data_IF_762331184308
#
_entry.id   IF_762331184308
#
_cell.length_a   1.000
_cell.length_b   1.000
_cell.length_c   1.000
_cell.angle_alpha   90.00
_cell.angle_beta   90.00
_cell.angle_gamma   90.00
#
_symmetry.space_group_name_H-M   'P 1'
#
loop_
_entity.id
_entity.type
_entity.pdbx_description
1 polymer ?
#
# COMPACT_ATOMS: atom_id res chain seq x y z
N UNK A 1 -1.81 6.66 -7.11
CA UNK A 1 -1.88 7.24 -5.32
C UNK A 1 -2.74 6.41 -4.72
N UNK A 2 -4.07 6.06 -5.01
CA UNK A 2 -4.63 5.30 -4.09
C UNK A 2 -3.88 3.92 -3.03
N UNK A 3 -3.53 3.63 -4.50
CA UNK A 3 -3.35 1.56 -3.93
C UNK A 3 -1.70 2.18 -2.82
N UNK A 4 -1.20 3.75 -2.74
CA UNK A 4 -0.11 3.91 -1.82
C UNK A 4 -0.69 4.26 0.02
N UNK A 5 -1.87 4.74 -0.84
CA UNK A 5 -2.67 5.01 0.98
C UNK A 5 -3.31 3.71 1.35
N UNK A 6 -4.04 2.48 0.72
CA UNK A 6 -4.60 1.68 1.32
C UNK A 6 -3.27 0.96 1.90
N UNK A 7 -2.23 0.70 1.58
CA UNK A 7 -1.10 -0.21 1.74
C UNK A 7 -0.24 0.33 2.94
N UNK A 8 -0.09 1.92 3.07
CA UNK A 8 -0.31 3.03 3.68
C UNK A 8 -0.96 2.57 5.19
N UNK A 9 -1.83 2.35 5.13
CA UNK A 9 -3.21 2.45 6.15
C UNK A 9 -2.96 0.65 6.67
N UNK A 10 -3.50 -0.04 6.04
CA UNK A 10 -3.57 -1.51 5.91
C UNK A 10 -2.28 -2.19 7.08
N UNK A 11 -1.41 -1.80 6.22
CA UNK A 11 -0.05 -2.42 7.13
C UNK A 11 0.97 -0.85 7.97
N UNK A 12 0.48 -0.09 8.23
CA UNK A 12 0.58 0.59 9.35
C UNK A 12 1.71 1.88 8.72
N UNK A 13 2.31 1.67 7.16
CA UNK A 13 3.28 2.51 7.09
C UNK A 13 3.70 3.43 7.41
N UNK A 14 4.84 4.35 7.25
CA UNK A 14 5.52 5.28 7.07
C UNK A 14 5.17 5.44 5.33
N UNK A 15 5.10 6.98 5.11
CA UNK A 15 4.97 7.48 3.55
C UNK A 15 6.55 6.90 2.92
N UNK A 16 7.68 7.00 3.86
CA UNK A 16 9.26 6.61 3.81
C UNK A 16 9.30 5.12 3.05
N UNK A 17 8.01 4.10 4.45
CA UNK A 17 8.20 2.35 4.19
C UNK A 17 7.82 2.21 3.20
N UNK A 18 6.41 2.91 2.43
CA UNK A 18 5.41 2.59 1.22
C UNK A 18 6.15 2.90 0.68
N UNK A 19 6.84 4.02 -0.03
CA UNK A 19 7.43 4.82 -0.87
C UNK A 19 9.03 3.86 -1.88
N UNK A 20 9.39 3.18 -0.91
CA UNK A 20 10.55 2.44 -1.06
C UNK A 20 9.87 0.68 -1.71
N UNK A 21 8.68 0.01 -1.45
CA UNK A 21 8.43 -0.66 -1.82
C UNK A 21 8.51 -1.32 -3.29
N UNK A 22 8.49 -2.54 -3.57
CA UNK A 22 9.42 -2.78 -5.03
C UNK A 22 8.20 -3.86 -5.31
N UNK A 23 7.62 -4.10 -6.83
CA UNK A 23 7.20 -4.79 -7.13
C UNK A 23 7.20 -6.42 -6.73
N UNK A 24 8.55 -6.99 -6.70
CA UNK A 24 8.69 -8.20 -5.98
C UNK A 24 8.01 -8.40 -4.66
N UNK A 25 7.75 -7.54 -4.09
CA UNK A 25 7.58 -7.52 -2.51
C UNK A 25 5.81 -8.02 -2.61
N UNK A 26 4.97 -7.35 -3.51
CA UNK A 26 3.64 -7.58 -3.56
C UNK A 26 3.46 -8.59 -4.48
N UNK A 27 2.71 -9.30 -4.31
CA UNK A 27 2.41 -10.53 -5.45
C UNK A 27 1.02 -11.26 -4.61
N UNK A 28 -0.17 -11.29 -5.99
CA UNK A 28 -1.72 -12.04 -6.13
C UNK A 28 -1.07 -13.10 -5.51
N UNK A 29 -1.53 -13.83 -4.38
CA UNK A 29 -1.55 -15.14 -4.33
C UNK A 29 -2.82 -15.85 -3.96
N UNK A 30 -2.76 -17.24 -4.00
CA UNK A 30 -3.97 -18.37 -3.71
C UNK A 30 -3.72 -18.49 -2.27
N UNK A 31 -4.84 -18.28 -1.13
CA UNK A 31 -4.56 -18.55 0.30
C UNK A 31 -6.01 -19.77 0.40
N UNK A 32 -5.37 -20.51 1.06
CA UNK A 32 -6.32 -21.78 1.61
C UNK A 32 -7.07 -21.43 2.80
N UNK A 33 -8.24 -20.81 3.11
CA UNK A 33 -9.07 -20.31 4.62
C UNK A 33 -10.26 -21.74 4.44
N UNK A 34 -10.14 -22.12 5.63
CA UNK A 34 -11.64 -23.06 6.38
C UNK A 34 -10.85 -24.02 7.14
N UNK A 35 -11.41 -24.44 7.94
CA UNK A 35 -10.90 -25.51 8.68
C UNK A 35 -10.09 -26.99 7.99
N UNK A 36 -10.12 -27.17 7.17
CA UNK A 36 -9.67 -28.69 6.21
C UNK A 36 -9.24 -27.66 4.73
N UNK A 37 -8.95 -26.49 4.37
CA UNK A 37 -8.52 -26.03 3.34
C UNK A 37 -9.52 -25.74 2.35
N UNK A 38 -10.73 -26.09 2.26
CA UNK A 38 -11.51 -26.18 1.62
C UNK A 38 -11.46 -25.06 0.43
N UNK A 39 -11.70 -23.79 1.03
CA UNK A 39 -11.68 -22.51 -0.11
C UNK A 39 -10.53 -22.16 -0.30
N UNK A 40 -10.02 -21.80 -1.55
CA UNK A 40 -8.89 -20.65 -1.91
C UNK A 40 -9.76 -19.02 -2.22
N UNK A 41 -8.81 -18.53 -1.70
CA UNK A 41 -8.74 -16.79 -1.49
C UNK A 41 -7.94 -16.32 -2.47
N UNK A 42 -8.06 -15.55 -3.15
CA UNK A 42 -7.03 -14.61 -3.60
C UNK A 42 -7.28 -13.57 -2.50
N UNK A 43 -5.59 -13.19 -2.11
CA UNK A 43 -5.13 -11.85 -1.64
C UNK A 43 -4.00 -11.41 -1.64
N UNK A 44 -3.90 -10.30 -1.75
CA UNK A 44 -2.48 -9.35 -2.00
C UNK A 44 -1.61 -9.56 -0.78
N UNK A 45 -0.53 -10.59 -0.98
CA UNK A 45 0.76 -10.67 0.02
C UNK A 45 1.54 -9.22 -0.10
N UNK A 46 1.79 -8.63 0.98
CA UNK A 46 2.74 -7.79 0.88
C UNK A 46 4.22 -8.25 1.61
N UNK A 47 5.42 -8.24 1.54
CA UNK A 47 6.61 -8.70 1.64
C UNK A 47 7.32 -7.60 2.33
N UNK A 48 7.18 -6.92 3.50
CA UNK A 48 8.06 -5.41 3.83
C UNK A 48 9.71 -5.94 4.01
N UNK A 49 10.30 -5.32 2.81
CA UNK A 49 12.03 -5.54 2.93
C UNK A 49 12.41 -5.03 4.27
N UNK A 50 11.75 -4.06 5.41
CA UNK A 50 12.65 -3.73 6.34
C UNK A 50 11.72 -3.71 7.48
N UNK A 51 12.98 -3.82 9.06
CA UNK A 51 12.07 -4.44 9.91
C UNK A 51 11.28 -3.65 10.69
N UNK A 52 10.20 -3.91 11.05
CA UNK A 52 8.85 -3.24 11.74
C UNK A 52 9.70 -4.14 13.48
N UNK A 53 10.49 -3.89 13.68
CA UNK A 53 10.81 -4.48 14.79
C UNK A 53 10.32 -5.40 15.94
N UNK A 54 10.88 -6.81 15.31
CA UNK A 54 10.67 -7.76 15.92
C UNK A 54 12.17 -8.24 16.84
N UNK A 55 12.46 -8.14 17.85
CA UNK A 55 13.86 -8.66 18.13
C UNK A 55 14.31 -9.67 18.11
N UNK A 56 13.29 -10.94 17.67
CA UNK A 56 13.80 -12.26 17.85
C UNK A 56 13.40 -13.39 16.70
N UNK A 57 12.41 -12.82 15.35
CA UNK A 57 12.38 -13.54 14.51
C UNK A 57 11.92 -12.73 13.02
N UNK A 58 12.00 -13.63 12.48
CA UNK A 58 11.47 -13.37 10.38
C UNK A 58 10.23 -12.50 10.06
N UNK A 59 10.10 -11.93 9.05
CA UNK A 59 9.60 -10.57 8.93
C UNK A 59 8.05 -11.27 8.51
N UNK A 60 6.84 -11.68 8.67
CA UNK A 60 5.56 -12.59 8.56
C UNK A 60 5.26 -11.21 7.60
N UNK A 61 4.76 -11.62 6.15
CA UNK A 61 3.81 -10.94 5.17
C UNK A 61 2.72 -10.48 5.73
N UNK A 62 2.15 -9.60 4.92
CA UNK A 62 0.45 -9.19 5.29
C UNK A 62 0.11 -10.00 4.19
N UNK A 63 -1.14 -9.86 4.50
CA UNK A 63 -2.74 -10.79 3.47
C UNK A 63 -3.60 -10.15 3.76
N UNK A 64 -3.62 -9.53 2.86
CA UNK A 64 -4.51 -8.26 2.25
C UNK A 64 -5.97 -9.27 1.19
N UNK A 65 -6.85 -9.20 2.41
CA UNK A 65 -8.33 -9.52 1.36
C UNK A 65 -8.79 -8.80 0.73
N UNK A 66 -9.41 -9.34 -1.12
CA UNK A 66 -9.92 -8.69 -1.46
C UNK A 66 -11.26 -7.79 -0.76
N UNK A 67 -11.69 -6.49 -0.10
CA UNK A 67 -12.79 -5.81 0.38
C UNK A 67 -14.28 -6.11 -0.09
N UNK A 68 -15.46 -5.86 0.99
CA UNK A 68 -16.53 -6.18 0.17
C UNK A 68 -16.64 -4.66 -0.72
N UNK A 69 -17.56 -4.77 -1.72
CA UNK A 69 -18.06 -3.39 -2.23
C UNK A 69 -18.84 -2.18 -1.16
N UNK A 70 -18.76 -2.16 -0.49
CA UNK A 70 -19.15 -0.89 0.56
C UNK A 70 -17.93 -0.34 1.46
N UNK A 71 -16.54 -1.57 0.70
CA UNK A 71 -15.77 -1.04 1.73
C UNK A 71 -14.30 -1.10 0.74
N UNK A 72 -14.62 -0.90 -0.93
CA UNK A 72 -13.60 -1.28 -2.05
C UNK A 72 -12.89 -0.01 -2.06
N UNK A 73 -13.42 1.30 -1.49
CA UNK A 73 -12.60 2.57 -1.48
C UNK A 73 -10.64 2.03 -0.60
N UNK A 74 -11.03 1.22 0.59
CA UNK A 74 -9.92 0.64 1.34
C UNK A 74 -9.38 -0.78 0.47
N UNK A 75 -9.67 -0.81 -0.37
CA UNK A 75 -9.41 -2.67 -0.88
C UNK A 75 -7.80 -2.15 -1.80
N UNK A 76 -6.69 -2.79 -0.98
CA UNK A 76 -5.47 -2.85 -1.53
C UNK A 76 -5.04 -3.65 -2.47
N UNK A 77 -5.79 -4.81 -2.46
CA UNK A 77 -6.07 -6.10 -3.85
C UNK A 77 -6.64 -5.24 -4.85
N UNK A 78 -7.70 -4.71 -4.93
CA UNK A 78 -8.56 -4.08 -6.27
C UNK A 78 -7.43 -2.79 -6.85
N UNK A 79 -7.00 -2.15 -5.67
CA UNK A 79 -5.94 -0.76 -5.77
C UNK A 79 -4.89 -1.58 -6.70
N UNK A 80 -4.16 -2.77 -6.40
CA UNK A 80 -3.60 -2.66 -7.12
C UNK A 80 -3.47 -3.69 -7.70
N UNK A 81 -4.52 -4.86 -7.95
CA UNK A 81 -4.47 -4.76 -9.76
C UNK A 81 -5.25 -4.14 -10.66
N UNK A 82 -5.60 -3.21 -10.48
CA UNK A 82 -5.98 -1.90 -11.30
C UNK A 82 -4.61 -1.56 -11.69
N UNK A 83 -3.71 -1.19 -10.54
CA UNK A 83 -2.27 -0.40 -10.80
C UNK A 83 -1.61 -1.02 -11.96
N UNK A 84 -1.42 -2.39 -11.34
CA UNK A 84 -0.76 -3.57 -12.30
C UNK A 84 -1.01 -3.60 -13.78
N UNK A 85 -2.53 -3.24 -14.09
CA UNK A 85 -3.28 -3.33 -15.54
C UNK A 85 -2.51 -2.06 -16.66
N UNK A 86 -2.19 -0.96 -15.28
CA UNK A 86 -2.05 0.63 -15.98
C UNK A 86 -0.50 0.47 -15.76
N UNK A 87 0.34 -0.45 -15.20
CA UNK A 87 1.75 -0.48 -15.68
C UNK A 87 1.47 -1.03 -17.06
N UNK A 88 3.38 -0.81 -17.36
CA UNK A 88 4.02 -1.57 -18.89
C UNK A 88 4.86 -2.46 -18.49
N UNK A 89 5.71 -1.60 -16.88
CA UNK A 89 6.46 -2.51 -16.48
C UNK A 89 6.60 -2.72 -15.10
N UNK A 90 6.48 -4.09 -14.41
CA UNK A 90 6.72 -4.44 -12.74
C UNK A 90 7.99 -4.92 -12.56
N UNK A 91 8.48 -4.06 -12.61
CA UNK A 91 10.18 -4.39 -12.17
C UNK A 91 10.85 -2.84 -11.62
N UNK A 92 11.34 -3.31 -10.52
CA UNK A 92 11.30 -2.23 -9.45
C UNK A 92 10.42 -1.51 -8.16
N UNK A 93 10.84 -0.30 -8.08
CA UNK A 93 10.06 0.55 -7.54
C UNK A 93 8.65 0.35 -7.86
N UNK A 94 6.93 0.23 -7.19
CA UNK A 94 5.98 0.08 -7.29
C UNK A 94 5.69 1.55 -7.87
N UNK A 95 6.31 2.34 -6.78
CA UNK A 95 5.99 4.22 -6.77
C UNK A 95 6.91 4.98 -7.60
N UNK A 96 6.86 5.14 -8.97
CA UNK A 96 7.91 5.85 -9.52
C UNK A 96 8.05 7.25 -9.24
N UNK A 97 9.48 7.54 -9.43
CA UNK A 97 9.47 9.13 -9.14
C UNK A 97 9.22 10.04 -10.16
N UNK A 98 8.19 10.90 -10.58
CA UNK A 98 7.46 12.00 -11.34
C UNK A 98 8.77 12.49 -11.61
N UNK A 99 8.91 13.39 -12.82
CA UNK A 99 9.65 14.14 -12.89
C UNK A 99 8.67 15.56 -12.80
N UNK A 100 9.49 17.09 -13.19
CA UNK A 100 8.72 18.03 -12.83
C UNK A 100 7.95 18.21 -14.14
N UNK A 101 7.92 17.30 -15.00
CA UNK A 101 6.54 17.77 -16.09
C UNK A 101 5.80 16.89 -16.12
N UNK A 102 5.53 16.09 -14.86
CA UNK A 102 4.19 14.78 -14.53
C UNK A 102 4.94 13.59 -15.63
N UNK A 103 6.01 13.28 -16.45
CA UNK A 103 6.29 12.31 -16.36
C UNK A 103 7.07 10.97 -15.70
N UNK A 104 6.33 10.07 -15.87
CA UNK A 104 6.96 9.11 -14.79
C UNK A 104 8.69 9.15 -15.41
N UNK A 105 9.28 9.17 -14.58
CA UNK A 105 11.15 8.74 -14.50
C UNK A 105 11.10 7.64 -14.76
N UNK A 106 12.14 7.69 -16.49
CA UNK A 106 12.85 6.48 -16.64
C UNK A 106 13.94 5.73 -15.38
N UNK A 107 14.14 6.47 -14.69
CA UNK A 107 15.23 6.13 -13.86
C UNK A 107 14.06 5.09 -12.58
N UNK A 108 14.61 4.09 -12.17
CA UNK A 108 14.23 3.03 -11.28
C UNK A 108 14.40 4.05 -9.96
N UNK A 109 13.72 4.83 -9.62
CA UNK A 109 13.89 5.35 -8.28
C UNK A 109 12.39 5.82 -7.89
N UNK A 110 12.52 6.00 -6.64
CA UNK A 110 11.31 5.65 -5.94
C UNK A 110 10.45 7.53 -6.02
N UNK A 111 9.19 7.46 -6.09
CA UNK A 111 8.71 8.38 -5.72
C UNK A 111 9.49 9.15 -4.41
N UNK A 112 9.24 10.57 -4.29
CA UNK A 112 10.25 11.51 -3.25
C UNK A 112 9.03 11.94 -2.19
N UNK A 113 9.04 11.38 -0.89
CA UNK A 113 8.28 11.47 0.54
C UNK A 113 7.72 13.71 0.01
N UNK A 114 8.36 14.08 -0.67
CA UNK A 114 7.39 15.68 -0.66
C UNK A 114 6.87 15.38 -1.57
N UNK A 115 6.85 14.86 -3.32
CA UNK A 115 5.57 14.92 -3.65
C UNK A 115 5.07 14.11 -3.73
N UNK A 116 5.31 12.41 -3.05
CA UNK A 116 3.71 12.05 -2.16
C UNK A 116 2.92 13.34 -1.67
N UNK A 117 3.49 13.84 -0.53
CA UNK A 117 3.00 14.62 0.41
C UNK A 117 2.14 15.98 -0.19
N UNK A 118 3.07 16.70 -1.13
CA UNK A 118 1.73 17.41 -1.97
C UNK A 118 0.85 16.73 -3.00
N UNK A 119 1.06 15.99 -3.29
CA UNK A 119 -0.11 14.97 -4.27
C UNK A 119 -0.94 14.96 -2.72
N UNK A 120 -0.78 14.36 -1.71
CA UNK A 120 -1.67 13.97 -0.57
C UNK A 120 -2.58 14.98 -0.42
N UNK A 121 -1.75 16.48 -0.10
CA UNK A 121 -2.55 17.55 0.54
C UNK A 121 -3.57 18.01 -0.67
N UNK A 122 -2.88 17.49 -2.09
CA UNK A 122 -3.70 18.28 -3.03
C UNK A 122 -5.19 17.17 -3.23
N UNK A 123 -5.22 16.32 -3.02
CA UNK A 123 -6.06 14.94 -2.96
C UNK A 123 -7.46 15.32 -1.49
N UNK A 124 -6.34 15.89 -0.32
CA UNK A 124 -7.32 16.18 0.70
C UNK A 124 -8.40 17.24 0.30
N UNK A 125 -7.45 18.69 -0.12
CA UNK A 125 -7.91 19.99 -0.78
C UNK A 125 -9.21 19.49 -2.05
N UNK A 126 -9.10 18.64 -2.92
CA UNK A 126 -10.01 17.89 -3.76
C UNK A 126 -11.25 17.50 -2.94
N UNK A 127 -11.67 17.06 -1.73
CA UNK A 127 -12.64 16.47 -1.11
C UNK A 127 -12.96 17.19 -0.04
N UNK A 128 -12.74 18.72 0.10
CA UNK A 128 -12.54 19.87 0.95
C UNK A 128 -12.21 19.96 2.33
N UNK A 129 -10.63 19.04 3.08
CA UNK A 129 -10.06 18.42 3.83
C UNK A 129 -9.32 19.32 4.01
N UNK A 130 -9.16 20.06 4.50
CA UNK A 130 -8.06 21.06 5.31
C UNK A 130 -6.77 19.95 5.56
N UNK A 131 -5.12 20.01 4.82
CA UNK A 131 -4.05 19.35 5.27
C UNK A 131 -3.76 19.33 6.32
N UNK A 132 -3.74 20.79 6.84
CA UNK A 132 -3.12 21.40 8.29
C UNK A 132 -3.53 20.27 9.32
N UNK A 133 -4.41 19.21 8.72
CA UNK A 133 -5.17 18.92 10.24
C UNK A 133 -4.56 17.46 10.26
N UNK A 134 -3.53 17.18 9.15
CA UNK A 134 -2.75 15.60 9.48
C UNK A 134 -1.72 15.67 9.82
N UNK A 135 -1.15 16.75 10.17
CA UNK A 135 0.45 17.03 10.38
C UNK A 135 1.64 16.31 9.85
N UNK A 136 1.11 16.23 8.08
CA UNK A 136 2.09 15.79 7.38
C UNK A 136 3.17 14.87 7.64
N UNK A 137 3.59 13.59 8.53
CA UNK A 137 4.24 13.12 9.29
C UNK A 137 3.99 11.64 8.52
N UNK A 138 3.33 11.14 9.21
CA UNK A 138 2.61 9.72 8.93
C UNK A 138 1.48 8.87 9.07
N UNK A 139 1.09 7.84 8.30
CA UNK A 139 -0.41 7.56 8.46
C UNK A 139 0.08 6.42 9.81
N UNK A 140 0.91 6.25 10.64
CA UNK A 140 0.80 5.21 11.67
C UNK A 140 0.00 6.19 12.97
N UNK A 141 -1.35 5.34 13.20
CA UNK A 141 -1.15 5.56 14.81
C UNK A 141 -0.78 4.76 15.14
N UNK A 142 -0.55 5.28 16.70
CA UNK A 142 0.35 4.17 17.43
C UNK A 142 -0.38 2.84 17.78
N UNK A 143 0.17 2.10 17.46
CA UNK A 143 0.09 0.18 18.40
C UNK A 143 -1.40 -0.09 17.42
N UNK A 144 -2.12 0.31 16.96
CA UNK A 144 -3.66 -0.23 16.53
C UNK A 144 -3.22 -0.98 14.60
N UNK A 145 -3.56 -2.26 14.92
CA UNK A 145 -3.85 -3.21 13.59
C UNK A 145 -4.95 -2.55 13.20
N UNK A 146 -5.59 -2.58 11.91
CA UNK A 146 -6.69 -2.75 11.53
C UNK A 146 -6.96 -3.99 11.12
N UNK A 147 -7.93 -4.65 12.03
CA UNK A 147 -7.88 -6.30 12.63
C UNK A 147 -9.55 -6.37 12.21
N UNK A 148 -9.79 -6.68 10.62
CA UNK A 148 -10.95 -6.95 10.27
C UNK A 148 -11.17 -8.93 10.05
N UNK A 149 -12.36 -8.84 11.12
CA UNK A 149 -12.57 -10.16 11.27
C UNK A 149 -14.01 -9.87 10.76
N UNK A 150 -14.50 -10.77 9.56
CA UNK A 150 -15.31 -11.14 8.85
C UNK A 150 -15.68 -12.61 9.89
N UNK A 151 -16.14 -12.88 10.84
CA UNK A 151 -17.16 -14.33 11.21
C UNK A 151 -17.38 -14.50 9.60
#
# INVERSE_FOLDING_TARGET
MHLAYCIAFLCLLRVDEVLNIQFHELEIVDVLIGQDGEKTVKMLKVTLPFRKTNQFGYIQPFYLRPMLENQQYLCAYWAYAEWVKCCQETDGFVFWRVSKADHISKTNKPLTSQKFLEAFCQNLLDINVDPALYGMHSFRRGGTQWLHFYR
#
